data_IF_475045423449
#
_entry.id   IF_475045423449
#
_cell.length_a   1.000
_cell.length_b   1.000
_cell.length_c   1.000
_cell.angle_alpha   90.00
_cell.angle_beta   90.00
_cell.angle_gamma   90.00
#
_symmetry.space_group_name_H-M   'P 1'
#
loop_
_entity.id
_entity.type
_entity.pdbx_description
1 polymer ?
#
# COMPACT_ATOMS: atom_id res chain seq x y z
N UNK A 1 2.15 5.91 25.72
CA UNK A 1 1.77 4.52 24.78
C UNK A 1 3.00 4.53 23.30
N UNK A 2 2.59 5.77 22.67
CA UNK A 2 3.37 6.37 21.22
C UNK A 2 4.96 5.66 21.69
N UNK A 3 5.50 6.75 22.68
CA UNK A 3 7.02 6.16 22.49
C UNK A 3 7.41 4.78 23.27
N UNK A 4 7.20 4.27 23.46
CA UNK A 4 7.61 2.67 23.69
C UNK A 4 7.44 2.40 22.54
N UNK A 5 6.71 2.71 21.47
CA UNK A 5 6.48 1.31 20.55
C UNK A 5 7.15 1.91 19.39
N UNK A 6 7.85 3.52 19.52
CA UNK A 6 8.43 3.90 18.48
C UNK A 6 10.03 3.32 18.75
N UNK A 7 10.65 3.13 19.97
CA UNK A 7 12.13 2.20 19.56
C UNK A 7 11.56 0.79 18.85
N UNK A 8 10.93 -0.26 19.08
CA UNK A 8 11.16 -1.24 18.59
C UNK A 8 10.79 -1.42 17.04
N UNK A 9 10.05 -0.36 16.78
CA UNK A 9 9.35 -0.02 15.17
C UNK A 9 10.45 0.40 14.62
N UNK A 10 10.94 1.35 15.17
CA UNK A 10 12.00 1.96 14.45
C UNK A 10 13.53 1.72 14.44
N UNK A 11 14.04 0.33 15.17
CA UNK A 11 14.93 -0.11 15.30
C UNK A 11 14.94 -1.12 13.85
N UNK A 12 13.34 -1.79 13.98
CA UNK A 12 13.39 -2.88 12.77
C UNK A 12 13.43 -2.43 11.42
N UNK A 13 12.92 -1.15 11.43
CA UNK A 13 13.20 -0.60 10.55
C UNK A 13 14.30 0.01 9.61
N UNK A 14 15.14 0.66 10.72
CA UNK A 14 16.76 0.95 10.79
C UNK A 14 17.60 -0.29 10.21
N UNK A 15 16.86 -1.55 10.81
CA UNK A 15 17.93 -3.16 10.46
C UNK A 15 17.77 -3.44 9.11
N UNK A 16 16.66 -2.90 8.36
CA UNK A 16 16.11 -3.36 7.30
C UNK A 16 15.74 -2.14 6.02
N UNK A 17 15.71 -0.82 6.20
CA UNK A 17 15.56 0.33 5.26
C UNK A 17 17.34 0.66 5.42
N UNK A 18 18.06 0.99 4.36
CA UNK A 18 19.54 2.20 4.38
C UNK A 18 19.11 3.17 4.96
N UNK A 19 20.24 3.69 5.40
CA UNK A 19 19.57 4.94 6.08
C UNK A 19 20.67 5.87 4.79
N UNK A 20 20.23 6.92 3.92
CA UNK A 20 20.68 7.83 2.64
C UNK A 20 21.55 8.61 3.55
N UNK A 21 21.02 9.19 4.78
CA UNK A 21 21.98 10.60 5.39
C UNK A 21 23.28 10.06 6.03
N UNK A 22 24.74 10.61 5.51
CA UNK A 22 25.79 9.84 6.31
C UNK A 22 25.54 10.43 7.74
N UNK A 23 24.83 11.37 8.29
CA UNK A 23 24.92 11.34 9.36
C UNK A 23 24.14 10.52 10.58
N UNK A 24 23.36 9.93 9.79
CA UNK A 24 22.97 8.50 10.91
C UNK A 24 23.39 7.33 10.51
N UNK A 25 24.25 7.22 10.01
CA UNK A 25 24.98 5.83 9.52
C UNK A 25 25.34 5.45 11.03
N UNK A 26 25.83 3.85 11.01
CA UNK A 26 26.08 2.96 11.75
C UNK A 26 26.74 2.14 10.94
N UNK A 27 27.45 1.29 11.68
CA UNK A 27 28.28 0.22 11.40
C UNK A 27 27.48 -0.89 11.61
N UNK A 28 26.80 -0.92 12.08
CA UNK A 28 25.58 -2.23 12.87
C UNK A 28 25.06 -1.98 12.07
N UNK A 29 23.76 -1.17 11.94
CA UNK A 29 22.56 -0.65 10.72
C UNK A 29 23.21 -1.20 9.28
N UNK A 30 24.27 -1.29 8.94
CA UNK A 30 24.59 -1.08 7.70
C UNK A 30 25.15 -2.72 7.20
N UNK A 31 25.57 -3.23 8.31
CA UNK A 31 25.95 -4.55 7.99
C UNK A 31 24.67 -4.61 8.38
N UNK A 32 23.53 -5.29 9.05
CA UNK A 32 22.23 -6.18 9.26
C UNK A 32 21.42 -5.61 7.45
N UNK A 33 21.67 -4.75 6.87
CA UNK A 33 20.72 -3.82 5.68
C UNK A 33 21.36 -5.26 4.61
N UNK A 34 23.13 -5.49 5.01
CA UNK A 34 23.32 -6.01 3.91
C UNK A 34 23.25 -7.43 3.88
N UNK A 35 22.47 -8.09 4.95
CA UNK A 35 21.85 -9.04 5.57
C UNK A 35 20.27 -9.01 4.88
N UNK A 36 19.87 -8.42 5.37
CA UNK A 36 18.24 -8.34 5.42
C UNK A 36 17.79 -7.84 3.86
N UNK A 37 18.37 -6.67 3.37
CA UNK A 37 17.84 -6.66 2.37
C UNK A 37 17.67 -7.52 0.96
N UNK A 38 18.75 -8.59 1.22
CA UNK A 38 18.60 -9.34 0.09
C UNK A 38 17.16 -10.32 0.06
N UNK A 39 17.43 -10.95 1.45
CA UNK A 39 16.43 -11.67 2.20
C UNK A 39 15.38 -11.47 1.96
N UNK A 40 14.76 -10.23 2.38
CA UNK A 40 13.47 -9.03 2.01
C UNK A 40 12.99 -9.13 0.70
N UNK A 41 14.06 -8.79 0.19
CA UNK A 41 13.68 -8.87 -1.21
C UNK A 41 13.17 -10.00 -2.25
N UNK A 42 14.05 -11.10 -1.68
CA UNK A 42 13.62 -12.37 -2.17
C UNK A 42 12.36 -12.74 -1.77
N UNK A 43 11.89 -12.56 -0.33
CA UNK A 43 10.67 -13.04 -0.19
C UNK A 43 9.45 -12.07 -1.26
N UNK A 44 9.48 -10.77 -1.02
CA UNK A 44 8.83 -10.07 -1.82
C UNK A 44 8.85 -10.51 -3.86
N UNK A 45 10.21 -11.05 -4.17
CA UNK A 45 9.96 -11.86 -5.24
C UNK A 45 9.61 -13.22 -5.31
N UNK A 46 8.92 -13.78 -4.37
CA UNK A 46 8.60 -15.26 -4.09
C UNK A 46 7.46 -15.44 -5.50
N UNK A 47 6.61 -14.60 -5.57
CA UNK A 47 5.80 -14.82 -6.72
C UNK A 47 6.53 -15.35 -7.97
N UNK A 48 7.60 -14.49 -8.22
CA UNK A 48 8.35 -14.95 -9.94
C UNK A 48 9.62 -15.82 -9.81
N UNK A 49 10.29 -15.97 -8.12
CA UNK A 49 11.23 -17.12 -7.99
C UNK A 49 10.42 -17.87 -6.54
N UNK A 50 10.64 -19.03 -6.52
CA UNK A 50 9.78 -19.87 -5.46
C UNK A 50 10.67 -19.63 -3.96
N UNK A 51 10.48 -19.04 -3.50
CA UNK A 51 11.49 -19.07 -1.90
C UNK A 51 12.17 -20.30 -1.99
N UNK A 52 11.61 -21.28 -2.03
CA UNK A 52 11.96 -22.90 -1.37
C UNK A 52 12.82 -23.20 -2.99
N UNK A 53 12.92 -22.57 -3.83
CA UNK A 53 13.53 -23.12 -5.62
C UNK A 53 15.06 -23.75 -4.92
N UNK A 54 14.63 -25.36 -5.40
CA UNK A 54 15.79 -25.98 -5.04
C UNK A 54 17.34 -25.58 -5.93
N UNK A 55 18.37 -25.28 -4.94
CA UNK A 55 19.33 -25.08 -6.17
C UNK A 55 20.42 -26.65 -5.99
N UNK A 56 20.67 -27.42 -6.93
CA UNK A 56 21.64 -28.58 -6.92
C UNK A 56 22.56 -28.06 -7.27
N UNK A 57 23.60 -28.38 -5.77
CA UNK A 57 24.96 -27.94 -5.89
C UNK A 57 26.16 -28.62 -6.62
N UNK A 58 27.26 -28.86 -6.45
CA UNK A 58 28.17 -29.59 -7.00
C UNK A 58 28.47 -31.20 -6.30
N UNK A 59 27.43 -31.57 -5.55
CA UNK A 59 27.28 -32.40 -4.77
C UNK A 59 26.23 -33.21 -5.07
N UNK A 60 25.71 -34.40 -5.56
CA UNK A 60 24.88 -35.56 -6.11
C UNK A 60 24.20 -35.50 -4.47
N UNK A 61 22.82 -35.27 -4.74
CA UNK A 61 21.56 -35.73 -3.78
C UNK A 61 21.47 -34.49 -2.34
N UNK A 62 22.20 -33.53 -2.74
CA UNK A 62 21.87 -32.09 -1.58
C UNK A 62 21.33 -31.17 -2.38
N UNK A 63 19.62 -30.83 -2.10
CA UNK A 63 18.90 -29.67 -2.25
C UNK A 63 18.78 -28.33 -1.55
N UNK A 64 19.36 -27.15 -1.26
CA UNK A 64 19.30 -26.42 0.03
C UNK A 64 18.16 -25.33 -0.79
N UNK A 65 17.61 -24.68 -0.37
CA UNK A 65 16.56 -23.37 -0.87
C UNK A 65 16.93 -22.57 -0.78
N UNK A 66 17.01 -21.71 -1.88
CA UNK A 66 17.59 -20.39 -2.36
C UNK A 66 17.87 -19.75 -0.75
N UNK A 67 17.29 -19.20 -0.49
CA UNK A 67 17.23 -18.02 0.78
C UNK A 67 18.10 -18.61 1.74
N UNK A 68 18.19 -19.80 1.89
CA UNK A 68 19.58 -20.00 2.64
C UNK A 68 21.02 -19.86 2.37
N UNK A 69 21.50 -19.85 1.21
CA UNK A 69 22.40 -19.75 0.56
C UNK A 69 22.91 -18.78 0.34
N UNK A 70 21.46 -17.45 -0.14
CA UNK A 70 21.64 -16.02 -0.11
C UNK A 70 21.78 -15.55 1.44
N UNK A 71 21.38 -16.13 1.98
CA UNK A 71 21.29 -16.31 3.79
C UNK A 71 23.32 -16.11 4.19
N UNK A 72 23.53 -17.15 3.86
CA UNK A 72 24.94 -17.60 4.28
C UNK A 72 26.03 -16.61 3.30
N UNK A 73 25.83 -16.54 2.00
CA UNK A 73 26.40 -15.05 1.15
C UNK A 73 26.45 -13.99 1.95
N UNK A 74 25.36 -13.38 2.06
CA UNK A 74 25.02 -12.14 2.42
C UNK A 74 25.37 -12.07 3.81
N UNK A 75 25.94 -12.92 5.30
CA UNK A 75 26.07 -12.97 6.54
C UNK A 75 27.95 -13.22 6.24
N UNK A 76 28.36 -13.92 5.04
CA UNK A 76 29.73 -13.60 4.97
C UNK A 76 30.06 -12.03 4.78
N UNK A 77 29.21 -11.77 3.80
CA UNK A 77 30.13 -10.35 2.73
C UNK A 77 29.35 -9.07 4.51
N UNK A 78 28.41 -9.21 5.03
CA UNK A 78 27.49 -8.63 5.95
C UNK A 78 29.04 -8.50 7.22
N UNK A 79 29.68 -9.40 7.77
CA UNK A 79 30.18 -9.65 8.72
C UNK A 79 31.70 -9.44 8.02
N UNK A 80 32.07 -8.88 7.14
CA UNK A 80 32.87 -9.12 6.32
C UNK A 80 32.86 -6.99 6.45
N UNK A 81 32.43 -6.74 6.09
CA UNK A 81 32.09 -5.27 6.02
C UNK A 81 31.55 -4.77 7.27
N UNK A 82 30.91 -5.53 8.13
CA UNK A 82 31.30 -5.05 9.51
C UNK A 82 32.81 -5.19 9.92
N UNK A 83 33.63 -5.81 9.73
CA UNK A 83 34.92 -6.27 10.58
C UNK A 83 36.14 -4.89 9.77
N UNK A 84 35.73 -4.69 8.26
CA UNK A 84 36.50 -4.04 7.54
C UNK A 84 35.83 -2.60 7.39
N UNK A 85 34.89 -2.14 7.87
CA UNK A 85 34.62 -0.75 7.67
C UNK A 85 34.45 -0.23 8.83
N UNK A 86 35.44 0.78 9.22
CA UNK A 86 35.32 1.82 10.31
C UNK A 86 34.66 3.31 10.18
N UNK A 87 34.83 3.39 8.56
CA UNK A 87 34.15 5.28 8.28
C UNK A 87 32.88 4.70 7.39
N UNK A 88 32.19 5.71 6.84
CA UNK A 88 31.22 5.41 5.80
C UNK A 88 31.74 5.16 4.77
N UNK A 89 30.89 4.29 3.89
CA UNK A 89 31.90 3.86 2.84
C UNK A 89 31.10 4.66 1.29
N UNK A 90 32.07 4.75 0.65
CA UNK A 90 31.11 5.80 -0.42
C UNK A 90 30.58 5.10 -1.54
N UNK A 91 29.03 4.31 -1.35
CA UNK A 91 28.82 4.07 -2.30
C UNK A 91 27.84 4.46 -2.64
N UNK A 92 27.55 4.43 -4.01
CA UNK A 92 26.86 5.02 -5.24
C UNK A 92 25.51 5.54 -4.53
N UNK A 93 25.32 6.60 -4.03
CA UNK A 93 23.83 7.24 -3.26
C UNK A 93 22.86 6.77 -4.06
N UNK A 94 22.56 6.74 -5.55
CA UNK A 94 21.71 6.26 -6.82
C UNK A 94 20.92 4.94 -5.74
N UNK A 95 22.06 3.98 -5.65
CA UNK A 95 21.50 2.60 -5.47
C UNK A 95 21.63 2.69 -3.97
N UNK A 96 21.62 3.27 -3.39
CA UNK A 96 21.48 3.37 -1.90
C UNK A 96 19.45 3.89 -2.00
N UNK A 97 19.44 5.08 -2.68
CA UNK A 97 18.32 5.17 -2.63
C UNK A 97 17.42 4.62 -3.23
N UNK A 98 17.80 3.58 -4.37
CA UNK A 98 16.88 2.71 -4.83
C UNK A 98 16.88 1.55 -3.80
N UNK A 99 17.79 0.97 -3.34
CA UNK A 99 17.30 0.20 -2.03
C UNK A 99 16.20 0.41 -1.07
N UNK A 100 16.59 1.83 -0.34
CA UNK A 100 16.02 1.84 0.23
C UNK A 100 14.39 2.17 0.43
N UNK A 101 14.38 2.79 -0.81
CA UNK A 101 12.96 2.89 -1.60
C UNK A 101 12.52 1.60 -1.81
N UNK A 102 12.79 0.64 -2.53
CA UNK A 102 12.59 -0.94 -2.63
C UNK A 102 12.32 -1.31 -1.09
N UNK A 103 12.85 -1.39 -0.20
CA UNK A 103 12.63 -2.27 1.33
C UNK A 103 11.27 -0.83 2.12
N UNK A 104 11.18 -0.20 1.48
CA UNK A 104 10.38 0.75 2.12
C UNK A 104 8.77 0.42 1.78
N UNK A 105 8.63 0.19 0.19
CA UNK A 105 7.37 -0.22 -0.26
C UNK A 105 7.11 -1.84 0.26
N UNK A 106 8.23 -2.75 0.45
CA UNK A 106 8.13 -3.55 1.06
C UNK A 106 7.67 -3.53 2.05
N UNK A 107 7.73 -2.99 2.98
CA UNK A 107 7.12 -2.87 4.14
C UNK A 107 5.73 -2.55 4.33
N UNK A 108 5.79 -1.27 3.46
CA UNK A 108 4.06 -0.84 3.09
C UNK A 108 3.35 -2.15 3.33
N UNK A 109 3.84 -2.73 1.61
CA UNK A 109 2.73 -3.63 1.59
C UNK A 109 2.48 -5.13 2.18
N UNK A 110 4.17 -5.32 3.45
CA UNK A 110 4.01 -6.12 4.42
C UNK A 110 2.58 -5.66 5.56
N UNK A 111 2.48 -4.12 5.99
CA UNK A 111 2.34 -3.63 6.92
C UNK A 111 0.29 -3.80 6.40
N UNK A 112 0.25 -3.57 5.17
CA UNK A 112 -0.86 -3.06 4.62
C UNK A 112 -1.82 -4.55 4.59
N UNK A 113 -0.68 -6.04 4.35
CA UNK A 113 -0.99 -7.49 3.98
C UNK A 113 -1.76 -8.31 5.78
N UNK A 114 -1.10 -7.15 6.63
CA UNK A 114 -1.04 -7.53 7.82
C UNK A 114 -2.93 -6.83 8.67
N UNK A 115 -2.55 -5.55 7.86
CA UNK A 115 -3.83 -4.60 8.06
C UNK A 115 -4.94 -5.30 7.74
N UNK A 116 -4.75 -6.20 6.52
CA UNK A 116 -6.17 -6.77 5.47
C UNK A 116 -6.43 -8.09 6.09
N UNK A 117 -5.14 -8.61 6.83
CA UNK A 117 -5.60 -10.01 7.81
C UNK A 117 -6.48 -9.87 8.92
N UNK A 118 -6.04 -8.46 10.01
CA UNK A 118 -6.58 -8.38 11.05
C UNK A 118 -8.09 -7.30 10.32
N UNK A 119 -8.40 -7.41 9.68
CA UNK A 119 -9.70 -7.01 9.29
C UNK A 119 -10.74 -7.83 8.05
N UNK A 120 -10.11 -8.87 7.99
CA UNK A 120 -10.53 -10.05 7.55
C UNK A 120 -11.18 -10.70 8.93
N UNK A 121 -10.10 -11.23 10.37
CA UNK A 121 -10.21 -11.38 10.99
C UNK A 121 -11.71 -11.16 12.10
N UNK A 122 -11.54 -9.42 12.07
CA UNK A 122 -12.49 -8.53 12.51
C UNK A 122 -13.92 -9.09 11.51
N UNK A 123 -14.01 -9.13 10.84
CA UNK A 123 -15.14 -9.26 9.32
C UNK A 123 -15.57 -10.74 10.20
N UNK A 124 -14.40 -11.31 10.37
CA UNK A 124 -15.51 -13.30 10.98
C UNK A 124 -15.76 -12.96 12.52
N UNK A 125 -15.22 -12.04 13.14
CA UNK A 125 -16.02 -12.55 14.40
C UNK A 125 -17.37 -11.81 14.84
N UNK A 126 -17.56 -10.20 13.68
CA UNK A 126 -18.38 -9.31 13.62
C UNK A 126 -19.43 -10.24 12.74
N UNK A 127 -19.13 -11.24 12.13
CA UNK A 127 -20.22 -11.98 10.59
C UNK A 127 -20.73 -10.49 9.90
N UNK A 128 -19.35 -10.11 9.55
CA UNK A 128 -19.64 -8.60 8.45
C UNK A 128 -18.99 -9.22 6.98
N UNK A 129 -19.82 -9.11 6.09
CA UNK A 129 -19.16 -9.54 4.51
C UNK A 129 -17.94 -8.59 4.29
N UNK A 130 -16.89 -9.26 3.73
CA UNK A 130 -15.90 -8.50 3.34
C UNK A 130 -15.96 -7.21 2.35
N UNK A 131 -16.61 -7.42 1.58
CA UNK A 131 -17.30 -6.44 0.53
C UNK A 131 -17.80 -4.99 1.88
N UNK A 132 -18.65 -4.94 2.74
CA UNK A 132 -18.72 -4.30 3.37
C UNK A 132 -17.24 -3.86 4.05
N UNK A 133 -16.35 -4.50 4.71
CA UNK A 133 -14.99 -4.08 5.69
C UNK A 133 -14.51 -2.84 4.50
N UNK A 134 -14.65 -3.72 3.04
CA UNK A 134 -13.70 -2.71 1.60
C UNK A 134 -14.22 -1.29 1.92
N UNK A 135 -15.95 -1.24 1.74
CA UNK A 135 -16.21 0.03 1.60
C UNK A 135 -16.44 0.45 2.74
N UNK A 136 -16.08 0.05 3.64
CA UNK A 136 -16.18 1.03 4.39
C UNK A 136 -15.22 1.79 5.45
N UNK A 137 -14.43 0.93 5.95
CA UNK A 137 -13.39 0.71 6.96
C UNK A 137 -11.80 1.18 6.13
N UNK A 138 -12.06 0.06 5.33
CA UNK A 138 -10.89 0.87 4.28
C UNK A 138 -10.62 1.90 3.60
N UNK A 139 -11.58 2.29 3.01
CA UNK A 139 -12.15 3.32 1.98
C UNK A 139 -12.21 4.35 2.91
N UNK A 140 -12.88 4.30 4.08
CA UNK A 140 -12.45 5.87 5.17
C UNK A 140 -11.18 5.77 5.62
N UNK A 141 -10.47 4.57 6.23
CA UNK A 141 -8.72 4.86 5.89
C UNK A 141 -7.73 5.61 5.36
N UNK A 142 -8.67 5.10 3.87
CA UNK A 142 -7.47 5.58 3.00
C UNK A 142 -7.93 7.41 2.80
N UNK A 143 -9.17 7.79 2.87
CA UNK A 143 -9.53 8.99 2.47
C UNK A 143 -9.82 9.83 3.64
N UNK A 144 -9.70 9.52 4.93
CA UNK A 144 -9.84 10.37 6.11
C UNK A 144 -8.61 11.37 6.26
N UNK A 145 -7.53 10.76 6.35
CA UNK A 145 -6.08 12.01 5.98
C UNK A 145 -6.71 12.89 4.72
N UNK A 146 -6.56 12.34 3.58
CA UNK A 146 -7.02 13.36 2.69
C UNK A 146 -8.05 14.39 2.72
N UNK A 147 -9.35 14.03 3.73
CA UNK A 147 -10.46 14.97 3.70
C UNK A 147 -9.98 16.06 5.05
N UNK A 148 -8.97 15.54 5.89
CA UNK A 148 -8.73 16.70 7.06
C UNK A 148 -7.36 17.37 6.25
N UNK A 149 -6.95 17.01 4.97
CA UNK A 149 -5.99 17.81 4.57
C UNK A 149 -6.58 19.10 3.83
N UNK A 150 -7.71 18.33 2.57
CA UNK A 150 -8.45 19.13 2.05
C UNK A 150 -9.21 20.25 3.12
N UNK A 151 -9.59 20.14 3.97
CA UNK A 151 -10.50 20.84 5.05
C UNK A 151 -9.56 21.73 5.57
N UNK A 152 -7.79 21.35 5.81
CA UNK A 152 -7.18 22.48 6.48
C UNK A 152 -6.96 23.51 5.40
N UNK A 153 -6.33 22.72 4.08
CA UNK A 153 -6.15 24.00 2.56
C UNK A 153 -7.51 24.85 2.40
N UNK A 154 -8.53 24.05 2.22
CA UNK A 154 -9.94 25.26 2.19
C UNK A 154 -10.01 26.32 3.44
N UNK A 155 -9.73 25.73 4.60
CA UNK A 155 -9.69 26.75 5.38
C UNK A 155 -9.02 27.63 5.56
N UNK A 156 -7.40 27.58 4.96
CA UNK A 156 -6.51 28.36 4.51
C UNK A 156 -6.73 29.34 3.19
N UNK A 157 -7.54 29.24 2.56
CA UNK A 157 -7.90 30.48 1.88
C UNK A 157 -7.43 29.83 0.47
N UNK A 158 -7.61 28.55 0.54
CA UNK A 158 -7.46 27.82 -0.80
C UNK A 158 -8.28 26.66 -1.13
N UNK A 159 -9.51 27.05 -1.41
CA UNK A 159 -10.70 25.77 -1.71
C UNK A 159 -10.21 25.21 -3.25
N UNK A 160 -9.91 26.16 -4.28
CA UNK A 160 -9.46 25.53 -5.37
C UNK A 160 -8.67 24.44 -5.52
N UNK A 161 -7.61 24.24 -4.44
CA UNK A 161 -6.54 23.46 -4.43
C UNK A 161 -7.28 22.27 -3.48
N UNK A 162 -8.19 22.59 -2.66
CA UNK A 162 -8.62 21.58 -2.03
C UNK A 162 -9.54 20.61 -2.94
N UNK A 163 -10.17 21.33 -3.64
CA UNK A 163 -11.29 20.69 -4.68
C UNK A 163 -10.10 19.58 -5.43
N UNK A 164 -9.23 20.48 -6.17
CA UNK A 164 -8.22 19.83 -7.26
C UNK A 164 -7.90 18.14 -6.17
N UNK A 165 -7.52 18.17 -5.05
CA UNK A 165 -6.60 17.38 -4.66
C UNK A 165 -7.96 16.29 -4.30
N UNK A 166 -9.39 16.80 -3.53
CA UNK A 166 -10.29 16.00 -3.41
C UNK A 166 -10.71 14.49 -4.69
N UNK A 167 -10.44 15.78 -5.99
CA UNK A 167 -10.96 14.73 -7.08
C UNK A 167 -9.65 13.89 -7.44
N UNK A 168 -8.21 14.57 -7.85
CA UNK A 168 -7.04 14.27 -8.38
C UNK A 168 -6.56 13.13 -7.84
N UNK A 169 -6.79 12.58 -6.35
CA UNK A 169 -6.26 11.67 -5.57
C UNK A 169 -6.64 10.52 -5.91
N UNK A 170 -8.24 10.25 -5.58
CA UNK A 170 -9.28 8.96 -6.45
C UNK A 170 -9.09 8.87 -8.05
N UNK A 171 -8.72 10.00 -8.29
CA UNK A 171 -8.56 9.67 -9.84
C UNK A 171 -7.18 8.68 -10.56
N UNK A 172 -6.03 9.50 -9.61
CA UNK A 172 -5.16 8.79 -9.55
C UNK A 172 -4.91 7.47 -9.64
N UNK A 173 -5.27 7.11 -7.92
CA UNK A 173 -5.49 5.76 -7.53
C UNK A 173 -6.37 4.89 -8.24
N UNK A 174 -7.66 5.15 -9.08
CA UNK A 174 -8.40 4.25 -10.12
C UNK A 174 -7.64 3.84 -11.17
N UNK A 175 -7.25 4.87 -12.11
CA UNK A 175 -6.28 5.03 -12.94
C UNK A 175 -5.02 4.19 -13.02
N UNK A 176 -3.84 4.55 -12.17
CA UNK A 176 -3.10 4.00 -11.82
C UNK A 176 -2.88 2.80 -10.61
N UNK A 177 -3.27 2.65 -9.73
CA UNK A 177 -3.33 1.41 -8.83
C UNK A 177 -4.45 0.88 -8.82
N UNK A 178 -5.65 1.05 -9.30
CA UNK A 178 -6.77 -0.13 -9.69
C UNK A 178 -6.48 -0.85 -11.41
N UNK A 179 -5.99 0.44 -12.24
CA UNK A 179 -5.58 -0.35 -13.64
C UNK A 179 -4.16 -1.18 -13.53
N UNK A 180 -2.94 -0.69 -12.71
CA UNK A 180 -2.00 -1.59 -13.08
C UNK A 180 -2.52 -2.82 -12.16
N UNK A 181 -3.25 -3.10 -10.89
CA UNK A 181 -3.43 -4.09 -10.23
C UNK A 181 -3.97 -5.42 -11.93
N UNK A 182 -5.08 -4.82 -12.18
CA UNK A 182 -5.88 -5.33 -14.06
C UNK A 182 -4.30 -5.75 -14.38
N UNK A 183 -3.74 -5.26 -14.84
CA UNK A 183 -2.58 -5.75 -15.50
C UNK A 183 -1.89 -6.51 -15.15
N UNK A 184 -1.07 -6.60 -14.15
CA UNK A 184 -0.83 -7.38 -13.56
C UNK A 184 -1.46 -9.12 -13.07
N UNK A 185 -2.70 -8.68 -12.58
CA UNK A 185 -3.67 -9.72 -12.54
C UNK A 185 -3.95 -10.56 -14.01
N UNK A 186 -4.09 -9.93 -15.20
CA UNK A 186 -4.39 -10.55 -16.75
C UNK A 186 -2.90 -11.37 -16.99
N UNK A 187 -1.63 -10.23 -16.66
CA UNK A 187 -0.45 -10.94 -17.06
C UNK A 187 -0.16 -12.62 -15.64
N UNK A 188 -0.42 -12.63 -14.98
CA UNK A 188 -0.35 -13.41 -14.20
C UNK A 188 -1.09 -14.68 -14.68
N UNK A 189 -2.68 -15.06 -15.40
CA UNK A 189 -3.54 -15.38 -15.72
C UNK A 189 -3.42 -16.02 -17.30
N UNK A 190 -2.60 -15.22 -17.85
CA UNK A 190 -1.97 -15.69 -19.09
C UNK A 190 -1.50 -16.97 -19.66
N UNK A 191 -2.58 -17.52 -20.32
CA UNK A 191 -3.50 -17.52 -21.67
C UNK A 191 -4.92 -17.29 -21.22
N UNK A 192 -5.07 -17.57 -20.07
CA UNK A 192 -6.50 -17.57 -19.74
C UNK A 192 -7.23 -16.20 -19.63
N UNK A 193 -8.18 -16.03 -19.88
CA UNK A 193 -9.27 -14.61 -19.79
C UNK A 193 -9.35 -14.39 -17.84
N UNK A 194 -8.60 -13.27 -18.17
CA UNK A 194 -9.03 -12.52 -16.36
C UNK A 194 -10.72 -12.53 -16.31
N UNK A 195 -11.36 -13.83 -15.93
CA UNK A 195 -12.79 -13.24 -15.43
C UNK A 195 -13.07 -12.28 -14.19
N UNK A 196 -13.70 -11.20 -15.09
CA UNK A 196 -14.30 -10.43 -13.75
C UNK A 196 -15.39 -10.49 -13.12
N UNK A 197 -15.21 -10.56 -11.39
CA UNK A 197 -17.07 -11.21 -10.88
C UNK A 197 -17.11 -9.95 -10.18
N UNK A 198 -18.15 -9.56 -11.54
CA UNK A 198 -19.52 -8.32 -10.50
C UNK A 198 -20.04 -8.71 -9.78
N UNK A 199 -19.90 -8.30 -8.36
CA UNK A 199 -20.83 -8.21 -7.27
C UNK A 199 -21.68 -7.17 -7.83
N UNK A 200 -23.21 -6.90 -7.03
CA UNK A 200 -24.22 -6.03 -7.50
C UNK A 200 -23.83 -4.98 -6.54
N UNK A 201 -22.83 -4.70 -5.62
CA UNK A 201 -22.43 -3.63 -4.98
C UNK A 201 -21.13 -2.64 -5.19
N UNK A 202 -20.43 -3.10 -6.65
CA UNK A 202 -19.49 -2.56 -7.74
C UNK A 202 -20.52 -2.03 -8.31
N UNK A 203 -21.92 -2.42 -8.99
CA UNK A 203 -22.35 -1.52 -9.71
C UNK A 203 -23.34 -0.07 -9.28
N UNK A 204 -23.57 -0.57 -7.97
CA UNK A 204 -24.15 0.69 -7.24
C UNK A 204 -22.98 1.67 -7.00
N UNK A 205 -21.69 1.07 -6.63
CA UNK A 205 -20.63 2.00 -6.28
C UNK A 205 -20.32 3.09 -7.57
N UNK A 206 -20.69 2.17 -8.81
CA UNK A 206 -20.13 2.99 -9.68
C UNK A 206 -21.67 4.24 -10.05
N UNK A 207 -22.87 3.29 -9.90
CA UNK A 207 -23.95 4.67 -10.09
C UNK A 207 -23.81 5.89 -9.56
N UNK A 208 -23.80 5.29 -8.12
CA UNK A 208 -23.36 6.84 -6.84
C UNK A 208 -22.08 7.38 -7.50
N UNK A 209 -20.85 6.91 -7.34
CA UNK A 209 -19.68 7.91 -8.26
C UNK A 209 -20.33 8.74 -9.10
N UNK A 210 -20.84 7.68 -10.57
CA UNK A 210 -21.08 8.72 -11.83
C UNK A 210 -22.29 9.52 -11.35
N UNK A 211 -23.09 9.07 -11.12
CA UNK A 211 -24.34 10.35 -10.04
C UNK A 211 -23.97 11.85 -9.44
N UNK A 212 -22.43 11.14 -8.60
CA UNK A 212 -22.02 12.46 -7.41
C UNK A 212 -21.05 13.04 -9.06
N UNK A 213 -20.53 12.49 -9.74
CA UNK A 213 -19.21 13.25 -10.61
C UNK A 213 -20.08 14.17 -11.03
N UNK A 214 -20.95 13.79 -12.27
CA UNK A 214 -21.55 14.26 -12.85
C UNK A 214 -22.62 15.25 -12.52
N UNK A 215 -23.50 15.21 -11.13
CA UNK A 215 -24.15 16.06 -10.30
C UNK A 215 -23.12 17.72 -9.96
N UNK A 216 -21.73 16.89 -9.57
CA UNK A 216 -21.01 18.20 -9.16
C UNK A 216 -20.59 18.71 -10.14
N UNK A 217 -20.31 18.07 -11.77
CA UNK A 217 -19.83 19.08 -12.34
C UNK A 217 -21.00 20.31 -13.15
N UNK A 218 -22.49 19.89 -12.97
CA UNK A 218 -23.46 20.41 -13.69
C UNK A 218 -23.92 21.40 -12.79
N UNK A 219 -23.41 21.27 -11.10
CA UNK A 219 -23.77 22.35 -10.06
C UNK A 219 -22.57 22.84 -10.51
N UNK A 220 -21.23 23.12 -10.37
CA UNK A 220 -20.28 23.55 -10.30
C UNK A 220 -20.58 24.57 -11.80
N UNK A 221 -20.58 24.22 -12.74
CA UNK A 221 -20.98 24.87 -13.73
C UNK A 221 -22.34 26.02 -13.94
N UNK A 222 -23.34 25.31 -13.34
CA UNK A 222 -24.33 26.44 -12.84
C UNK A 222 -24.03 27.81 -11.95
N UNK A 223 -23.07 27.01 -10.98
CA UNK A 223 -22.97 28.45 -10.21
C UNK A 223 -21.33 29.16 -10.93
N UNK A 224 -21.05 28.77 -11.79
CA UNK A 224 -20.04 30.16 -11.95
C UNK A 224 -18.82 29.40 -11.40
N UNK A 225 -18.72 28.47 -11.45
CA UNK A 225 -17.55 27.76 -10.19
C UNK A 225 -17.42 28.09 -9.01
N UNK A 226 -18.32 28.29 -8.50
CA UNK A 226 -18.31 28.72 -7.05
C UNK A 226 -19.17 27.40 -6.42
N UNK A 227 -19.03 26.48 -5.44
CA UNK A 227 -19.55 25.66 -4.69
C UNK A 227 -20.09 25.95 -3.96
N UNK A 228 -21.79 25.93 -3.80
CA UNK A 228 -22.27 25.89 -2.62
C UNK A 228 -22.66 25.27 -1.50
N UNK A 229 -22.93 25.82 -0.30
CA UNK A 229 -22.98 24.71 1.13
C UNK A 229 -23.96 23.46 0.91
N UNK A 230 -24.72 24.38 0.21
CA UNK A 230 -26.13 22.98 0.47
C UNK A 230 -25.53 22.19 -0.45
N UNK A 231 -24.75 21.81 -1.67
CA UNK A 231 -24.18 20.74 -1.87
C UNK A 231 -23.52 20.06 -1.42
N UNK A 232 -22.36 20.67 -0.80
CA UNK A 232 -21.97 20.06 0.21
C UNK A 232 -22.86 18.73 1.40
N UNK A 233 -24.24 19.41 1.34
CA UNK A 233 -24.56 18.75 2.33
C UNK A 233 -25.32 17.50 1.61
N UNK A 234 -25.67 17.96 0.08
CA UNK A 234 -26.37 16.95 -0.47
C UNK A 234 -25.62 15.77 -0.78
N UNK A 235 -24.06 16.28 -0.89
CA UNK A 235 -22.73 15.05 -1.28
C UNK A 235 -23.07 13.52 -0.46
N UNK A 236 -22.92 14.61 1.00
CA UNK A 236 -23.43 14.15 2.36
C UNK A 236 -24.39 12.76 2.65
N UNK A 237 -25.53 13.45 1.98
CA UNK A 237 -26.60 12.80 1.94
C UNK A 237 -26.54 11.50 1.19
N UNK A 238 -25.87 11.78 -0.08
CA UNK A 238 -25.80 11.01 -1.19
C UNK A 238 -24.93 9.99 -0.83
N UNK A 239 -23.78 10.03 -0.02
CA UNK A 239 -22.92 9.14 0.50
C UNK A 239 -23.58 7.98 1.81
N UNK A 240 -24.59 8.92 2.83
CA UNK A 240 -25.36 8.11 3.22
C UNK A 240 -26.14 7.08 2.88
N UNK A 241 -26.95 7.76 1.99
CA UNK A 241 -28.03 6.73 1.06
C UNK A 241 -27.01 5.49 0.52
N UNK A 242 -25.69 5.73 -0.24
CA UNK A 242 -25.08 4.78 -0.56
C UNK A 242 -24.83 3.55 0.62
N UNK A 243 -24.35 4.19 1.67
CA UNK A 243 -23.64 3.18 2.59
C UNK A 243 -24.82 2.14 2.73
N UNK A 244 -26.45 3.26 3.12
CA UNK A 244 -27.15 1.95 3.27
C UNK A 244 -27.97 1.23 2.48
N UNK A 245 -28.02 1.78 1.13
CA UNK A 245 -27.84 0.81 0.12
C UNK A 245 -27.14 -0.72 0.18
N UNK A 246 -26.09 -0.02 0.19
CA UNK A 246 -24.68 -1.23 0.06
C UNK A 246 -25.44 -2.26 1.48
N UNK A 247 -25.04 -1.58 2.57
CA UNK A 247 -25.37 -2.25 3.73
C UNK A 247 -26.62 -3.23 3.56
N UNK A 248 -27.61 -2.91 2.55
CA UNK A 248 -29.14 -4.01 2.49
C UNK A 248 -28.54 -4.44 1.44
N UNK A 249 -27.84 -4.14 0.76
CA UNK A 249 -27.77 -5.46 -0.40
C UNK A 249 -26.53 -6.52 0.09
N UNK A 250 -25.86 -6.35 0.92
CA UNK A 250 -24.81 -7.07 1.57
C UNK A 250 -25.73 -8.22 2.54
N UNK A 251 -26.52 -7.28 3.31
CA UNK A 251 -27.87 -8.45 4.12
C UNK A 251 -28.64 -9.29 3.25
N UNK A 252 -28.94 -8.89 1.77
CA UNK A 252 -29.86 -9.66 1.19
C UNK A 252 -28.86 -11.06 0.51
N UNK A 253 -27.45 -10.56 0.03
CA UNK A 253 -26.52 -11.17 -0.74
C UNK A 253 -26.07 -12.37 -0.11
N UNK A 254 -26.10 -12.51 1.08
CA UNK A 254 -26.31 -14.20 2.12
C UNK A 254 -27.29 -14.75 2.07
#
# INVERSE_FOLDING_TARGET
VSSVWEVPVSTILKLTIPSTVPAEWSRFYSSMNIVLCPIALLYSLSSFIPFHHPIVFLVPNVHFPLWLVVLFQCLILGTFYYLLTDEPPDIDQKLLLLMSFAMSVLWISLVAGELLSCLSAVGIILNLPPALLGLTVLAWGNSVGDLVADVAVAKAGQPAMAIAGCFAGPMFNMLIGFGSALVFGAVQKFPEGYNLIFNSNIIVAFVFLLLSLMGSLLVVAWFRFRVPRFWGFCLVGAYALFIIISLLLAEISE
#
